data_IF_690186480173
#
_entry.id   IF_690186480173
#
_cell.length_a   1.000
_cell.length_b   1.000
_cell.length_c   1.000
_cell.angle_alpha   90.00
_cell.angle_beta   90.00
_cell.angle_gamma   90.00
#
_symmetry.space_group_name_H-M   'P 1'
#
loop_
_entity.id
_entity.type
_entity.pdbx_description
1 polymer ?
#
# COMPACT_ATOMS: atom_id res chain seq x y z
N UNK A 1 1.42 4.97 5.35
CA UNK A 1 1.72 5.61 3.85
C UNK A 1 0.82 5.05 2.41
N UNK A 2 0.46 6.06 1.55
CA UNK A 2 -1.08 5.43 0.92
C UNK A 2 -0.12 6.15 -0.77
N UNK A 3 0.47 5.21 -1.80
CA UNK A 3 0.26 6.10 -2.77
C UNK A 3 0.23 4.72 -4.10
N UNK A 4 -0.08 5.74 -5.59
CA UNK A 4 -1.04 4.92 -6.24
C UNK A 4 -1.43 6.21 -6.82
N UNK A 5 -1.60 5.71 -8.51
CA UNK A 5 -2.51 6.66 -9.57
C UNK A 5 -3.76 5.63 -9.60
N UNK A 6 -4.88 6.82 -9.40
CA UNK A 6 -6.22 6.91 -9.05
C UNK A 6 -6.78 6.99 -10.85
N UNK A 7 -7.51 6.17 -11.22
CA UNK A 7 -8.51 6.46 -11.97
C UNK A 7 -10.32 7.16 -12.03
N UNK A 8 -10.83 7.52 -12.77
CA UNK A 8 -12.08 8.06 -12.22
C UNK A 8 -13.17 6.91 -12.11
N UNK A 9 -12.75 6.22 -12.42
CA UNK A 9 -13.85 5.19 -12.30
C UNK A 9 -13.52 4.03 -10.66
N UNK A 10 -12.43 4.79 -9.96
CA UNK A 10 -12.18 4.65 -8.52
C UNK A 10 -11.13 3.12 -8.27
N UNK A 11 -10.55 2.78 -9.95
CA UNK A 11 -8.98 1.62 -10.07
C UNK A 11 -7.95 2.13 -9.59
N UNK A 12 -7.30 1.32 -8.84
CA UNK A 12 -5.84 2.13 -8.56
C UNK A 12 -4.99 1.46 -9.33
N UNK A 13 -4.12 2.27 -10.36
CA UNK A 13 -3.11 2.10 -11.26
C UNK A 13 -1.36 2.15 -10.17
N UNK A 14 -0.67 0.86 -11.01
CA UNK A 14 0.44 1.11 -11.14
C UNK A 14 1.70 2.60 -10.75
N UNK A 15 2.62 2.37 -10.01
CA UNK A 15 3.33 4.13 -10.22
C UNK A 15 4.68 3.55 -10.06
N UNK A 16 5.50 4.29 -10.26
CA UNK A 16 6.88 4.65 -10.55
C UNK A 16 7.69 4.72 -9.14
N UNK A 17 8.75 3.95 -9.19
CA UNK A 17 10.02 3.55 -8.12
C UNK A 17 8.83 3.40 -6.96
N UNK A 18 8.40 2.12 -6.86
CA UNK A 18 7.41 1.41 -5.86
C UNK A 18 9.01 0.97 -4.73
N UNK A 19 9.66 0.51 -4.79
CA UNK A 19 10.80 -0.21 -4.26
C UNK A 19 11.16 1.26 -3.14
N UNK A 20 11.64 1.96 -3.73
CA UNK A 20 12.39 3.13 -3.58
C UNK A 20 11.33 3.84 -2.60
N UNK A 21 10.32 3.61 -2.33
CA UNK A 21 9.19 4.38 -1.79
C UNK A 21 8.89 3.88 -0.63
N UNK A 22 9.07 2.55 -0.93
CA UNK A 22 8.48 1.50 0.14
C UNK A 22 9.85 1.56 1.52
N UNK A 23 11.05 1.43 0.88
CA UNK A 23 11.76 1.29 1.75
C UNK A 23 12.16 2.57 2.55
N UNK A 24 11.97 3.83 1.67
CA UNK A 24 11.88 5.50 2.30
C UNK A 24 10.57 5.10 3.46
N UNK A 25 9.59 4.81 3.22
CA UNK A 25 8.30 4.52 4.15
C UNK A 25 8.83 3.96 5.45
N UNK A 26 10.11 2.49 5.05
CA UNK A 26 9.81 2.01 6.40
C UNK A 26 10.87 2.88 7.77
N UNK A 27 11.89 2.88 6.68
CA UNK A 27 12.85 4.58 7.06
C UNK A 27 12.53 5.88 8.01
N UNK A 28 11.60 5.92 7.72
CA UNK A 28 10.75 7.08 8.00
C UNK A 28 9.77 6.39 9.33
N UNK A 29 9.75 5.13 9.54
CA UNK A 29 8.56 5.01 10.81
C UNK A 29 7.44 4.63 10.23
N UNK A 30 6.94 4.07 8.91
CA UNK A 30 5.46 4.04 8.71
C UNK A 30 5.66 2.72 8.93
N UNK A 31 5.02 2.02 9.60
CA UNK A 31 4.30 0.30 9.85
C UNK A 31 3.38 0.28 8.41
N UNK A 32 3.01 1.00 8.00
CA UNK A 32 2.16 0.34 6.65
C UNK A 32 1.93 1.36 5.50
N UNK A 33 2.51 0.46 4.29
CA UNK A 33 2.31 0.77 2.73
C UNK A 33 1.09 0.37 1.94
N UNK A 34 0.39 1.38 1.34
CA UNK A 34 -0.66 0.59 0.58
C UNK A 34 -0.41 1.29 -0.70
N UNK A 35 -0.26 0.26 -1.65
CA UNK A 35 0.38 0.38 -3.05
C UNK A 35 -0.87 -0.18 -4.21
N UNK A 36 -0.73 -0.09 -4.70
CA UNK A 36 -1.94 -0.57 -6.82
C UNK A 36 -0.86 -1.82 -6.38
N UNK A 37 -1.82 -3.40 -6.40
CA UNK A 37 -1.55 -4.64 -6.52
C UNK A 37 -0.88 -4.82 -7.74
N UNK A 38 -0.75 -4.19 -9.03
CA UNK A 38 0.14 -4.46 -9.83
C UNK A 38 1.50 -4.18 -9.56
N UNK A 39 1.94 -3.44 -8.87
CA UNK A 39 2.99 -2.83 -8.28
C UNK A 39 3.67 -3.75 -7.32
N UNK A 40 3.37 -5.27 -7.25
CA UNK A 40 4.15 -5.80 -6.56
C UNK A 40 5.16 -6.80 -7.40
N UNK A 41 4.93 -7.07 -8.79
CA UNK A 41 5.66 -6.98 -9.50
C UNK A 41 7.38 -6.45 -9.51
N UNK A 42 7.74 -5.21 -8.96
CA UNK A 42 8.52 -3.93 -8.48
C UNK A 42 9.07 -4.58 -7.42
N UNK A 43 8.74 -5.68 -6.62
CA UNK A 43 9.03 -5.91 -5.10
C UNK A 43 9.59 -6.89 -4.95
N UNK A 44 10.75 -7.52 -4.66
CA UNK A 44 11.57 -8.63 -4.57
C UNK A 44 10.65 -9.23 -3.68
N UNK A 45 10.76 -10.64 -3.59
CA UNK A 45 9.91 -11.73 -2.09
C UNK A 45 10.93 -12.26 -1.19
N UNK A 46 12.41 -12.32 -1.66
CA UNK A 46 13.66 -12.12 -0.78
C UNK A 46 14.06 -10.92 -0.08
N UNK A 47 13.50 -9.77 -0.13
CA UNK A 47 13.91 -8.57 0.11
C UNK A 47 12.97 -8.61 1.75
N UNK A 48 13.41 -8.33 2.78
CA UNK A 48 12.90 -7.74 4.46
C UNK A 48 12.63 -6.09 3.83
N UNK A 49 11.60 -5.93 3.46
CA UNK A 49 11.38 -3.99 3.54
C UNK A 49 10.93 -3.17 5.18
N UNK A 50 10.91 -4.01 6.01
CA UNK A 50 10.62 -3.56 7.25
C UNK A 50 9.10 -2.89 7.28
N UNK A 51 8.83 -3.06 6.74
CA UNK A 51 6.90 -1.93 6.33
C UNK A 51 6.07 -3.31 5.70
N UNK A 52 4.52 -3.30 6.55
CA UNK A 52 3.78 -3.93 5.68
C UNK A 52 3.30 -3.36 4.48
N UNK A 53 3.20 -4.35 3.52
CA UNK A 53 3.20 -3.62 2.41
C UNK A 53 1.89 -4.61 1.87
N UNK A 54 0.62 -3.53 1.47
CA UNK A 54 -0.85 -4.15 1.28
C UNK A 54 -1.08 -3.64 -0.34
N UNK A 55 -1.34 -4.35 -0.68
CA UNK A 55 -1.34 -4.11 -2.06
C UNK A 55 -3.12 -4.09 -2.87
N UNK A 56 -3.84 -3.04 -3.14
CA UNK A 56 -4.96 -2.82 -3.77
C UNK A 56 -5.20 -2.78 -5.16
N UNK A 57 -6.39 -2.19 -5.96
CA UNK A 57 -7.14 -2.77 -7.46
C UNK A 57 -8.08 -1.12 -7.17
N UNK A 58 -8.52 -1.20 -6.10
CA UNK A 58 -9.72 -0.01 -5.93
C UNK A 58 -9.35 0.74 -4.80
N UNK A 59 -10.08 2.33 -5.09
CA UNK A 59 -10.25 2.89 -3.57
C UNK A 59 -11.00 2.58 -2.22
N UNK A 60 -11.84 1.21 -2.99
CA UNK A 60 -12.90 1.16 -1.77
C UNK A 60 -11.65 -0.31 -0.95
N UNK A 61 -11.23 -0.83 -1.65
CA UNK A 61 -9.97 -1.53 -1.16
C UNK A 61 -8.89 -0.65 0.06
N UNK A 62 -8.30 0.36 -0.50
CA UNK A 62 -7.80 1.26 0.08
C UNK A 62 -8.24 1.31 1.25
N UNK A 63 -9.39 2.06 0.94
CA UNK A 63 -10.23 2.90 2.38
C UNK A 63 -10.23 1.56 3.37
N UNK A 64 -10.92 0.63 2.89
CA UNK A 64 -11.16 -0.52 3.73
C UNK A 64 -9.86 -1.01 4.58
N UNK A 65 -8.40 -0.96 3.79
CA UNK A 65 -6.71 -1.01 4.40
C UNK A 65 -6.60 -0.34 5.22
N UNK A 66 -6.75 1.04 5.57
CA UNK A 66 -7.01 1.94 6.24
C UNK A 66 -7.82 2.19 7.47
N UNK A 67 -8.95 1.77 7.38
CA UNK A 67 -9.80 1.44 8.11
C UNK A 67 -10.07 -0.07 9.26
N UNK A 68 -9.17 -0.88 8.66
CA UNK A 68 -9.58 -1.97 9.36
C UNK A 68 -8.81 -1.80 10.51
N UNK A 69 -7.94 -1.67 11.49
CA UNK A 69 -7.70 -1.48 12.89
C UNK A 69 -8.59 -0.54 13.80
N UNK A 70 -9.78 -0.08 12.77
CA UNK A 70 -10.73 0.49 13.64
C UNK A 70 -11.95 -0.12 14.28
N UNK A 71 -11.82 -1.21 13.34
CA UNK A 71 -13.28 -1.96 13.82
C UNK A 71 -13.36 -3.13 14.75
N UNK A 72 -12.14 -3.38 14.81
CA UNK A 72 -11.82 -4.02 16.54
C UNK A 72 -12.02 -3.50 17.91
N UNK A 73 -12.58 -1.95 17.52
CA UNK A 73 -12.49 -1.09 18.88
C UNK A 73 -14.45 -0.81 19.58
N UNK A 74 -15.08 -1.75 18.69
CA UNK A 74 -16.48 -1.40 18.52
C UNK A 74 -17.20 -2.61 18.79
N UNK A 75 -17.15 -3.45 20.20
CA UNK A 75 -18.10 -4.76 20.75
C UNK A 75 -17.77 -3.73 21.93
#
# INVERSE_FOLDING_TARGET
MVFGEVGLGGEVRAASHVRERVKEGARLGFERCIIPKQSFSSLSRAEDYGIQIIGVRTLEQAFRAINAGKEEKHD
#
